data_IF_977926418522
#
_entry.id   IF_977926418522
#
_cell.length_a   1.000
_cell.length_b   1.000
_cell.length_c   1.000
_cell.angle_alpha   90.00
_cell.angle_beta   90.00
_cell.angle_gamma   90.00
#
_symmetry.space_group_name_H-M   'P 1'
#
loop_
_entity.id
_entity.type
_entity.pdbx_description
1 polymer ?
#
# COMPACT_ATOMS: atom_id res chain seq x y z
N UNK A 1 -13.19 48.65 -4.43
CA UNK A 1 -13.05 47.62 -5.24
C UNK A 1 -11.65 47.15 -4.95
N UNK A 2 -11.29 47.27 -3.76
CA UNK A 2 -9.53 46.44 -3.16
C UNK A 2 -9.85 45.59 -1.65
N UNK A 3 -10.92 45.34 -1.44
CA UNK A 3 -11.23 44.22 -0.10
C UNK A 3 -11.05 43.09 -0.64
N UNK A 4 -10.74 42.86 -2.15
CA UNK A 4 -10.84 41.20 -2.66
C UNK A 4 -9.32 40.43 -2.70
N UNK A 5 -8.59 41.46 -2.38
CA UNK A 5 -7.19 41.13 -2.37
C UNK A 5 -6.01 40.67 -1.28
N UNK A 6 -6.34 40.96 0.15
CA UNK A 6 -5.67 40.85 1.24
C UNK A 6 -6.05 39.43 1.63
N UNK A 7 -6.44 38.33 0.99
CA UNK A 7 -7.03 37.23 1.86
C UNK A 7 -6.27 36.12 1.30
N UNK A 8 -5.68 36.18 0.27
CA UNK A 8 -4.48 34.84 -0.41
C UNK A 8 -3.37 35.07 0.37
N UNK A 9 -2.71 35.63 1.31
CA UNK A 9 -1.55 35.59 2.27
C UNK A 9 -2.00 34.26 2.42
N UNK A 10 -1.00 33.02 1.76
CA UNK A 10 -0.80 31.50 2.49
C UNK A 10 0.03 31.60 3.69
N UNK A 11 -0.50 31.74 4.38
CA UNK A 11 0.25 31.65 6.10
C UNK A 11 1.42 31.60 6.25
N UNK A 12 2.53 31.62 5.59
CA UNK A 12 3.80 31.32 5.51
C UNK A 12 4.38 30.00 6.65
N UNK A 13 4.01 31.38 7.82
CA UNK A 13 4.13 30.88 9.22
C UNK A 13 3.77 29.42 9.33
N UNK A 14 2.18 29.33 9.25
CA UNK A 14 1.35 28.24 9.40
C UNK A 14 1.88 27.14 7.93
N UNK A 15 2.14 27.10 7.14
CA UNK A 15 2.99 26.19 6.06
C UNK A 15 4.29 25.82 6.88
N UNK A 16 4.98 26.91 7.67
CA UNK A 16 6.49 26.01 7.99
C UNK A 16 6.44 25.31 8.96
N UNK A 17 5.06 25.38 10.00
CA UNK A 17 5.18 24.85 10.95
C UNK A 17 4.13 23.25 10.43
N UNK A 18 4.00 23.68 9.63
CA UNK A 18 2.76 22.21 8.71
C UNK A 18 4.30 21.20 8.19
N UNK A 19 5.32 22.19 7.64
CA UNK A 19 6.63 21.60 6.94
C UNK A 19 7.35 20.66 8.01
N UNK A 20 7.87 21.36 9.07
CA UNK A 20 8.34 20.79 9.79
C UNK A 20 7.95 19.85 10.89
N UNK A 21 6.16 19.47 11.05
CA UNK A 21 6.10 18.36 11.51
C UNK A 21 6.54 16.97 11.88
N UNK A 22 7.90 16.65 12.67
CA UNK A 22 8.44 15.35 12.44
C UNK A 22 7.47 14.48 12.16
N UNK A 23 5.68 14.25 12.37
CA UNK A 23 5.38 13.32 12.12
C UNK A 23 4.85 13.06 10.98
N UNK A 24 5.03 14.41 9.95
CA UNK A 24 4.80 13.58 8.31
C UNK A 24 5.75 13.71 7.68
N UNK A 25 7.27 14.00 8.00
CA UNK A 25 8.34 12.95 7.86
C UNK A 25 8.64 11.78 8.08
N UNK A 26 8.06 11.53 9.30
CA UNK A 26 8.39 9.87 9.47
C UNK A 26 7.25 9.30 8.42
N UNK A 27 6.15 9.76 8.19
CA UNK A 27 5.33 9.10 7.67
C UNK A 27 5.72 8.83 5.97
N UNK A 28 6.20 10.14 5.61
CA UNK A 28 6.94 10.00 4.34
C UNK A 28 8.07 8.70 3.85
N UNK A 29 8.68 8.87 4.94
CA UNK A 29 9.79 7.77 5.06
C UNK A 29 9.09 5.67 5.00
N UNK A 30 8.39 6.15 5.69
CA UNK A 30 7.28 5.02 5.89
C UNK A 30 6.47 4.41 4.52
N UNK A 31 6.15 5.34 3.24
CA UNK A 31 5.53 5.35 2.32
C UNK A 31 6.90 5.11 1.43
N UNK A 32 8.14 5.63 1.31
CA UNK A 32 8.63 5.37 0.73
C UNK A 32 9.41 3.77 0.65
N UNK A 33 9.44 3.54 1.96
CA UNK A 33 10.30 2.27 2.28
C UNK A 33 8.60 1.25 1.82
N UNK A 34 7.74 1.40 1.92
CA UNK A 34 6.52 0.66 1.81
C UNK A 34 6.56 0.42 0.12
N UNK A 35 7.00 1.54 -0.38
CA UNK A 35 6.72 1.63 -1.57
C UNK A 35 7.29 0.69 -2.11
N UNK A 36 9.26 0.71 -1.96
CA UNK A 36 10.00 0.29 -2.10
C UNK A 36 9.50 -1.73 -1.85
N UNK A 37 9.13 -1.74 -0.47
CA UNK A 37 8.68 -3.23 -0.51
C UNK A 37 7.45 -3.72 -1.39
N UNK A 38 6.89 -2.94 -1.78
CA UNK A 38 5.59 -3.61 -2.70
C UNK A 38 5.93 -3.33 -4.68
N UNK A 39 7.28 -2.51 -4.70
CA UNK A 39 7.97 -3.18 -6.11
C UNK A 39 8.60 -4.51 -6.00
N UNK A 40 9.33 -4.93 -4.70
CA UNK A 40 9.66 -6.57 -4.59
C UNK A 40 8.79 -7.61 -4.69
N UNK A 41 7.60 -7.20 -3.85
CA UNK A 41 6.15 -7.51 -3.73
C UNK A 41 5.69 -7.96 -5.11
N UNK A 42 5.98 -6.93 -6.18
CA UNK A 42 5.08 -7.07 -7.26
C UNK A 42 6.33 -8.09 -8.38
N UNK A 43 7.55 -8.15 -8.20
CA UNK A 43 8.15 -9.50 -8.70
C UNK A 43 7.50 -10.65 -8.31
N UNK A 44 7.14 -10.82 -6.96
CA UNK A 44 6.66 -12.37 -6.29
C UNK A 44 5.45 -12.57 -6.88
N UNK A 45 4.69 -11.60 -7.24
CA UNK A 45 3.50 -11.60 -7.49
C UNK A 45 3.31 -12.25 -8.66
N UNK A 46 4.18 -11.52 -10.39
CA UNK A 46 4.42 -12.47 -11.34
C UNK A 46 5.24 -13.91 -11.18
N UNK A 47 6.23 -14.21 -9.89
CA UNK A 47 6.56 -15.41 -9.94
C UNK A 47 5.37 -16.41 -9.87
N UNK A 48 4.64 -16.08 -8.52
CA UNK A 48 3.00 -17.09 -8.45
C UNK A 48 2.25 -16.90 -10.04
N UNK A 49 2.30 -16.20 -9.99
CA UNK A 49 1.10 -16.10 -11.72
C UNK A 49 2.24 -17.43 -12.72
N UNK A 50 3.29 -16.85 -12.86
CA UNK A 50 4.10 -17.82 -13.79
C UNK A 50 3.63 -19.56 -13.01
N UNK A 51 3.75 -19.45 -11.43
CA UNK A 51 3.62 -20.55 -11.05
C UNK A 51 2.46 -21.35 -11.30
N UNK A 52 1.70 -20.19 -11.20
CA UNK A 52 -0.09 -21.05 -11.17
C UNK A 52 -0.11 -21.49 -13.08
N UNK A 53 0.50 -20.68 -13.92
CA UNK A 53 0.02 -21.17 -15.42
C UNK A 53 0.89 -22.60 -15.81
N UNK A 54 2.03 -22.41 -15.08
CA UNK A 54 2.91 -23.83 -15.25
C UNK A 54 1.66 -25.51 -14.49
N UNK A 55 0.82 -25.29 -13.43
CA UNK A 55 0.14 -26.17 -12.22
C UNK A 55 -1.14 -26.07 -13.78
N UNK A 56 -1.28 -25.24 -14.25
CA UNK A 56 -2.85 -25.32 -14.87
C UNK A 56 -2.50 -25.93 -16.16
N UNK A 57 -1.06 -25.83 -16.90
CA UNK A 57 -0.84 -26.66 -18.32
C UNK A 57 -0.28 -28.09 -17.79
N UNK A 58 -0.13 -28.68 -16.35
CA UNK A 58 0.37 -30.03 -16.08
C UNK A 58 -0.63 -30.52 -15.85
N UNK A 59 -1.85 -29.80 -14.93
CA UNK A 59 -2.56 -30.58 -14.31
C UNK A 59 -4.11 -30.35 -14.56
N UNK A 60 -4.11 -29.54 -15.45
CA UNK A 60 -5.33 -28.81 -16.08
C UNK A 60 -6.54 -27.94 -15.48
N UNK A 61 -5.93 -27.64 -13.71
CA UNK A 61 -6.43 -27.21 -12.93
C UNK A 61 -5.60 -26.17 -12.21
N UNK A 62 -5.69 -24.86 -12.00
CA UNK A 62 -4.97 -23.65 -10.82
C UNK A 62 -4.27 -24.86 -9.77
N UNK A 63 -3.73 -24.71 -8.85
CA UNK A 63 -3.23 -25.11 -7.60
C UNK A 63 -4.18 -24.25 -6.58
N UNK A 64 -4.81 -25.21 -5.93
CA UNK A 64 -5.45 -24.43 -4.84
C UNK A 64 -4.68 -23.75 -3.20
N UNK A 65 -3.95 -24.57 -3.40
CA UNK A 65 -3.26 -23.98 -2.02
C UNK A 65 -2.08 -22.77 -2.35
N UNK A 66 -1.73 -22.49 -3.53
CA UNK A 66 -1.29 -21.33 -3.76
C UNK A 66 -1.98 -20.59 -4.56
N UNK A 67 -3.36 -20.56 -4.78
CA UNK A 67 -4.55 -19.32 -5.01
C UNK A 67 -5.22 -19.25 -3.50
N UNK A 68 -4.69 -19.90 -2.63
CA UNK A 68 -5.17 -19.14 -0.96
C UNK A 68 -3.92 -18.42 -0.21
N UNK A 69 -2.51 -19.07 -1.10
CA UNK A 69 -1.45 -18.00 -1.11
C UNK A 69 -1.55 -16.99 -1.33
N UNK A 70 -2.00 -17.14 -2.62
CA UNK A 70 -1.66 -15.53 -3.46
C UNK A 70 -3.19 -14.76 -3.29
N UNK A 71 -4.21 -15.21 -2.72
CA UNK A 71 -5.33 -14.31 -1.58
C UNK A 71 -5.01 -13.70 -0.61
N UNK A 72 -4.38 -14.15 0.35
CA UNK A 72 -3.24 -13.28 1.29
C UNK A 72 -2.34 -12.54 1.02
N UNK A 73 -1.50 -12.84 -0.44
CA UNK A 73 -0.54 -12.08 -0.79
C UNK A 73 -1.38 -10.66 -1.27
N UNK A 74 -2.47 -10.93 -1.72
CA UNK A 74 -3.25 -9.74 -2.70
C UNK A 74 -3.45 -8.87 -1.26
N UNK A 75 -4.06 -9.39 -0.60
CA UNK A 75 -4.80 -8.80 0.60
C UNK A 75 -4.00 -7.96 1.38
N UNK A 76 -2.69 -8.73 1.61
CA UNK A 76 -1.69 -7.60 2.12
C UNK A 76 -0.86 -6.73 1.18
N UNK A 77 -0.68 -6.73 -0.17
CA UNK A 77 -0.61 -5.64 -0.97
C UNK A 77 -1.66 -4.45 -0.92
N UNK A 78 -2.83 -4.68 -1.14
CA UNK A 78 -3.83 -3.96 -0.69
C UNK A 78 -3.49 -2.91 0.48
N UNK A 79 -2.86 -3.53 1.53
CA UNK A 79 -2.75 -3.01 2.93
C UNK A 79 -2.34 -1.66 2.48
N UNK A 80 -0.45 -2.12 1.53
CA UNK A 80 0.28 -1.19 1.59
C UNK A 80 0.09 -0.12 0.39
N UNK A 81 -1.04 -0.33 -0.01
CA UNK A 81 -1.62 0.67 -1.41
C UNK A 81 -1.96 1.50 -0.28
N UNK A 82 -3.07 0.84 0.24
CA UNK A 82 -4.11 1.29 1.37
C UNK A 82 -3.50 2.93 1.98
N UNK A 83 -2.16 2.13 2.43
CA UNK A 83 -0.69 3.18 3.66
C UNK A 83 -0.20 4.27 2.50
N UNK A 84 -0.25 3.82 1.41
CA UNK A 84 0.65 4.42 0.65
C UNK A 84 -0.17 5.78 -0.32
N UNK A 85 -1.22 5.61 -0.29
CA UNK A 85 -2.22 6.32 -0.88
C UNK A 85 -3.23 7.22 0.05
N UNK A 86 -2.63 6.97 1.92
CA UNK A 86 -3.75 7.74 2.61
C UNK A 86 -4.66 7.14 2.66
N UNK A 87 -5.93 5.91 2.07
CA UNK A 87 -6.79 5.46 2.27
C UNK A 87 -7.00 5.07 3.66
N UNK A 88 -5.60 4.66 4.43
CA UNK A 88 -5.62 4.08 5.64
C UNK A 88 -4.41 4.76 6.82
N UNK A 89 -4.62 5.10 7.92
CA UNK A 89 -3.72 5.69 9.11
C UNK A 89 -2.75 4.67 9.24
N UNK A 90 -3.41 3.70 9.37
CA UNK A 90 -2.57 1.92 10.26
C UNK A 90 -1.38 1.77 9.27
N UNK A 91 -0.18 1.37 9.70
CA UNK A 91 0.90 1.09 8.65
C UNK A 91 0.45 -0.88 8.38
N UNK A 92 0.89 -0.99 7.51
CA UNK A 92 0.92 -2.63 7.16
C UNK A 92 1.44 -3.57 8.25
N UNK A 93 1.15 -5.18 7.65
CA UNK A 93 1.93 -6.08 8.25
C UNK A 93 3.60 -5.81 7.87
N UNK A 94 4.82 -5.89 8.91
CA UNK A 94 4.98 -6.52 10.16
C UNK A 94 4.26 -5.81 11.14
N UNK A 95 3.84 -4.58 11.04
CA UNK A 95 3.76 -3.73 12.08
C UNK A 95 2.38 -3.26 12.02
N UNK A 96 1.35 -4.13 12.08
CA UNK A 96 -0.08 -4.81 12.14
C UNK A 96 -0.57 -6.04 11.74
N UNK A 97 -1.72 -6.05 12.18
CA UNK A 97 -2.59 -7.01 11.95
C UNK A 97 -2.28 -8.13 10.66
N UNK A 98 -2.22 -9.04 10.45
CA UNK A 98 -2.20 -9.60 9.09
C UNK A 98 -3.43 -9.74 8.27
N UNK A 99 -3.35 -9.23 6.80
CA UNK A 99 -4.48 -9.54 6.08
C UNK A 99 -5.53 -10.82 6.21
N UNK A 100 -6.77 -10.68 6.89
CA UNK A 100 -7.60 -11.68 6.98
C UNK A 100 -8.23 -11.94 5.58
N UNK A 101 -8.01 -13.07 4.95
CA UNK A 101 -8.73 -13.27 3.50
C UNK A 101 -9.78 -13.94 4.32
N UNK A 102 -11.01 -13.00 3.39
CA UNK A 102 -12.40 -13.89 3.68
C UNK A 102 -12.77 -15.19 2.62
N UNK A 103 -12.24 -16.12 3.23
CA UNK A 103 -12.43 -17.39 2.30
C UNK A 103 -13.71 -17.51 1.56
N UNK A 104 -13.51 -17.61 0.53
CA UNK A 104 -15.08 -17.76 0.29
C UNK A 104 -15.93 -19.36 0.43
N UNK A 105 -17.06 -19.06 1.15
CA UNK A 105 -17.86 -19.66 1.42
C UNK A 105 -18.61 -20.25 0.44
#
# INVERSE_FOLDING_TARGET
MSKKFEEDKIDTEELKENVFNQGKWLRLLWIVLFSFIYWWAAVVLYIIGILQFLFNLFTDSPNSSLSELAALFREWMVQIINFVTYQEKDKPYPFSELPKVKGKK
#
